data_IF_643658052649
#
_entry.id   IF_643658052649
#
_cell.length_a   1.000
_cell.length_b   1.000
_cell.length_c   1.000
_cell.angle_alpha   90.00
_cell.angle_beta   90.00
_cell.angle_gamma   90.00
#
_symmetry.space_group_name_H-M   'P 1'
#
loop_
_entity.id
_entity.type
_entity.pdbx_description
1 polymer ?
#
# COMPACT_ATOMS: atom_id res chain seq x y z
N UNK A 1 -14.82 -43.91 -40.59
CA UNK A 1 -16.60 -44.03 -40.85
C UNK A 1 -17.02 -44.07 -39.40
N UNK A 2 -17.59 -43.69 -38.22
CA UNK A 2 -19.19 -44.06 -37.58
C UNK A 2 -19.19 -42.83 -36.43
N UNK A 3 -20.30 -41.99 -36.93
CA UNK A 3 -20.60 -40.61 -36.62
C UNK A 3 -21.49 -41.08 -35.49
N UNK A 4 -21.49 -40.26 -34.45
CA UNK A 4 -22.59 -40.45 -33.45
C UNK A 4 -22.16 -38.71 -32.48
N UNK A 5 -22.80 -37.95 -32.73
CA UNK A 5 -24.06 -37.36 -32.13
C UNK A 5 -24.39 -37.26 -31.46
N UNK A 6 -24.44 -36.25 -30.28
CA UNK A 6 -25.67 -36.20 -29.25
C UNK A 6 -26.02 -35.04 -29.28
N UNK A 7 -26.55 -34.29 -29.58
CA UNK A 7 -27.17 -32.58 -28.82
C UNK A 7 -28.28 -32.58 -27.81
N UNK A 8 -27.87 -31.59 -26.37
CA UNK A 8 -29.17 -30.94 -26.35
C UNK A 8 -28.57 -30.32 -24.79
N UNK A 9 -28.63 -28.88 -25.74
CA UNK A 9 -30.36 -28.01 -25.14
C UNK A 9 -30.55 -27.88 -23.53
N UNK A 10 -30.22 -26.76 -22.77
CA UNK A 10 -30.41 -26.14 -21.76
C UNK A 10 -29.80 -24.62 -21.27
N UNK A 11 -30.04 -23.29 -21.88
CA UNK A 11 -31.29 -22.35 -21.20
C UNK A 11 -31.33 -22.40 -20.46
N UNK A 12 -30.87 -21.24 -19.89
CA UNK A 12 -30.50 -20.39 -18.77
C UNK A 12 -30.08 -18.74 -19.07
N UNK A 13 -31.10 -18.08 -19.51
CA UNK A 13 -31.05 -16.55 -19.57
C UNK A 13 -31.77 -16.19 -18.27
N UNK A 14 -31.14 -15.20 -17.94
CA UNK A 14 -31.58 -13.87 -17.43
C UNK A 14 -30.58 -12.74 -17.05
N UNK A 15 -30.73 -11.60 -17.60
CA UNK A 15 -30.17 -10.14 -17.67
C UNK A 15 -31.05 -9.85 -16.53
N UNK A 16 -30.12 -9.01 -15.63
CA UNK A 16 -30.23 -8.17 -14.65
C UNK A 16 -29.30 -6.50 -14.52
N UNK A 17 -29.81 -5.82 -15.69
CA UNK A 17 -28.84 -4.90 -15.46
C UNK A 17 -30.06 -4.10 -14.32
N UNK A 18 -29.20 -3.17 -13.37
CA UNK A 18 -29.71 -2.69 -12.24
C UNK A 18 -28.55 -1.19 -12.53
N UNK A 19 -29.19 -0.28 -12.70
CA UNK A 19 -28.41 1.52 -12.55
C UNK A 19 -28.92 1.72 -11.17
N UNK A 20 -27.75 2.76 -10.61
CA UNK A 20 -27.23 3.44 -9.48
C UNK A 20 -28.67 3.50 -8.85
N UNK A 21 -28.12 4.17 -7.25
CA UNK A 21 -28.75 5.25 -7.20
C UNK A 21 -27.68 6.43 -6.29
N UNK A 22 -26.91 7.35 -7.22
CA UNK A 22 -26.52 8.39 -6.21
C UNK A 22 -27.15 9.30 -5.25
N UNK A 23 -26.16 8.87 -3.76
CA UNK A 23 -26.63 9.59 -2.60
C UNK A 23 -26.13 10.74 -1.96
N UNK A 24 -26.44 11.96 -2.86
CA UNK A 24 -26.23 13.41 -2.08
C UNK A 24 -26.36 13.15 -1.04
N UNK A 25 -25.26 13.55 0.11
CA UNK A 25 -26.07 14.12 1.51
C UNK A 25 -25.28 15.28 1.44
N UNK A 26 -26.47 16.22 0.88
CA UNK A 26 -26.23 17.63 1.73
C UNK A 26 -26.83 17.84 3.23
N UNK A 27 -26.01 17.94 3.91
CA UNK A 27 -26.73 18.98 5.06
C UNK A 27 -26.03 20.12 5.61
N UNK A 28 -25.86 21.29 5.14
CA UNK A 28 -25.55 21.83 6.01
C UNK A 28 -26.08 22.50 7.59
N UNK A 29 -26.15 22.95 8.33
CA UNK A 29 -25.89 24.00 8.36
C UNK A 29 -25.42 24.25 9.98
N UNK A 30 -24.84 25.55 10.46
CA UNK A 30 -24.80 26.56 11.79
C UNK A 30 -23.64 25.97 12.48
N UNK A 31 -22.28 27.11 12.30
CA UNK A 31 -22.80 28.00 12.52
C UNK A 31 -22.33 28.40 14.40
N UNK A 32 -21.11 28.56 15.08
CA UNK A 32 -20.56 29.81 16.26
C UNK A 32 -19.76 30.63 15.74
N UNK A 33 -20.44 32.00 15.37
CA UNK A 33 -19.20 33.04 15.54
C UNK A 33 -18.42 33.37 16.28
N UNK A 34 -17.23 33.07 17.00
CA UNK A 34 -16.51 33.36 17.84
C UNK A 34 -15.61 34.10 17.47
N UNK A 35 -15.56 35.55 17.51
CA UNK A 35 -13.96 36.53 16.69
C UNK A 35 -13.08 36.50 17.31
N UNK A 36 -11.88 36.85 16.66
CA UNK A 36 -10.60 37.90 17.61
C UNK A 36 -9.65 36.97 17.66
N UNK A 37 -8.73 36.87 16.85
CA UNK A 37 -7.31 36.30 16.90
C UNK A 37 -6.53 36.23 15.82
N UNK A 38 -5.77 37.34 15.16
CA UNK A 38 -4.93 37.76 14.41
C UNK A 38 -3.59 37.25 14.56
N UNK A 39 -3.34 35.87 14.16
CA UNK A 39 -2.12 35.29 14.87
C UNK A 39 -1.75 34.07 13.09
N UNK A 40 -0.83 34.82 12.13
CA UNK A 40 -0.12 34.26 11.80
C UNK A 40 -0.28 33.25 10.82
N UNK A 41 -1.17 33.14 9.90
CA UNK A 41 -0.90 32.40 8.67
C UNK A 41 0.74 32.05 8.30
N UNK A 42 1.33 31.61 8.61
CA UNK A 42 2.38 30.55 8.52
C UNK A 42 1.80 29.14 7.58
N UNK A 43 1.10 29.21 6.35
CA UNK A 43 1.47 28.70 5.47
C UNK A 43 2.98 28.01 5.06
N UNK A 44 3.72 27.93 6.07
CA UNK A 44 4.85 26.59 5.70
C UNK A 44 4.66 25.57 4.51
N UNK A 45 4.80 26.11 3.22
CA UNK A 45 3.98 25.34 2.02
C UNK A 45 5.57 24.83 1.99
N UNK A 46 5.38 23.67 2.22
CA UNK A 46 6.41 22.40 2.37
C UNK A 46 6.92 22.39 0.55
N UNK A 47 8.19 23.25 0.03
CA UNK A 47 8.76 23.30 -0.48
C UNK A 47 9.22 22.04 -1.92
N UNK A 48 8.39 21.46 -2.17
CA UNK A 48 7.60 20.36 -2.83
C UNK A 48 6.12 19.73 -3.36
N UNK A 49 5.61 20.83 -2.21
CA UNK A 49 3.79 20.40 -3.23
C UNK A 49 3.53 20.60 -4.27
N UNK A 50 4.54 22.02 -4.63
CA UNK A 50 3.68 22.84 -5.96
C UNK A 50 4.07 22.43 -7.42
N UNK A 51 3.95 21.57 -7.69
CA UNK A 51 4.64 20.37 -8.91
C UNK A 51 3.30 19.47 -9.34
N UNK A 52 2.69 19.07 -7.84
CA UNK A 52 1.48 17.58 -7.91
C UNK A 52 0.44 18.30 -8.68
N UNK A 53 -0.44 18.11 -9.73
CA UNK A 53 -1.67 18.17 -9.58
C UNK A 53 -2.38 17.97 -8.65
N UNK A 54 -4.09 18.16 -8.78
CA UNK A 54 -4.82 17.88 -7.53
C UNK A 54 -5.27 15.80 -7.55
N UNK A 55 -5.61 16.08 -8.85
CA UNK A 55 -5.59 14.56 -9.40
C UNK A 55 -4.64 13.69 -9.04
N UNK A 56 -3.79 13.52 -9.50
CA UNK A 56 -2.43 13.13 -9.15
C UNK A 56 -1.76 12.83 -7.16
N UNK A 57 -2.25 13.98 -6.71
CA UNK A 57 -2.07 14.10 -5.23
C UNK A 57 -3.20 13.29 -4.37
N UNK A 58 -4.51 12.63 -5.10
CA UNK A 58 -5.64 12.03 -4.75
C UNK A 58 -4.90 10.57 -4.72
N UNK A 59 -4.65 10.49 -5.96
CA UNK A 59 -4.22 9.34 -6.43
C UNK A 59 -2.86 8.62 -5.69
N UNK A 60 -2.23 9.71 -5.53
CA UNK A 60 -0.91 8.93 -4.47
C UNK A 60 -1.12 8.75 -2.82
N UNK A 61 -2.18 10.13 -2.64
CA UNK A 61 -2.79 9.51 -1.22
C UNK A 61 -3.49 8.29 -1.47
N UNK A 62 -4.16 7.58 -2.09
CA UNK A 62 -4.84 6.15 -1.90
C UNK A 62 -3.84 5.39 -1.24
N UNK A 63 -2.87 5.58 -2.11
CA UNK A 63 -1.61 4.17 -2.10
C UNK A 63 -0.89 4.26 -1.36
N UNK A 64 -0.35 5.42 -0.51
CA UNK A 64 0.16 5.74 0.57
C UNK A 64 -0.79 4.84 1.89
N UNK A 65 -1.79 5.34 1.87
CA UNK A 65 -3.34 4.40 2.92
C UNK A 65 -2.51 3.22 2.75
N UNK A 66 -2.54 2.42 1.38
CA UNK A 66 -2.55 1.48 1.31
C UNK A 66 -0.97 0.74 2.22
N UNK A 67 -0.04 1.54 2.25
CA UNK A 67 1.45 0.88 2.23
C UNK A 67 1.72 1.47 3.75
N UNK A 68 0.82 2.49 4.65
CA UNK A 68 0.44 2.96 6.08
C UNK A 68 -0.05 1.62 6.40
N UNK A 69 -1.01 1.23 6.07
CA UNK A 69 -2.40 -0.04 6.56
C UNK A 69 -0.70 -1.37 6.47
N UNK A 70 0.09 -1.13 5.14
CA UNK A 70 0.53 -2.49 5.83
C UNK A 70 2.11 -2.23 6.81
N UNK A 71 2.52 -0.94 6.80
CA UNK A 71 3.65 -0.60 7.91
C UNK A 71 3.08 -1.01 9.21
N UNK A 72 1.51 -0.70 9.29
CA UNK A 72 1.20 -0.48 10.76
C UNK A 72 0.70 -2.09 11.25
N UNK A 73 0.25 -2.92 9.80
CA UNK A 73 0.66 -4.32 9.86
C UNK A 73 1.63 -4.68 10.45
N UNK A 74 2.51 -4.57 10.10
CA UNK A 74 4.05 -5.38 10.61
C UNK A 74 4.23 -5.66 11.80
N UNK A 75 3.89 -4.92 12.67
CA UNK A 75 3.69 -6.19 14.09
C UNK A 75 3.35 -6.80 14.19
N UNK A 76 2.28 -6.69 13.67
CA UNK A 76 1.52 -8.66 13.78
C UNK A 76 2.35 -10.13 13.20
N UNK A 77 3.15 -9.42 11.93
CA UNK A 77 3.99 -10.34 11.71
C UNK A 77 5.09 -11.06 12.80
N UNK A 78 5.75 -10.12 13.53
CA UNK A 78 7.12 -10.13 14.57
C UNK A 78 6.62 -11.60 15.43
N UNK A 79 5.75 -12.15 16.06
CA UNK A 79 5.56 -13.31 16.63
C UNK A 79 6.40 -14.25 15.86
N UNK A 80 5.91 -14.13 14.57
CA UNK A 80 5.74 -15.72 13.65
C UNK A 80 7.49 -16.06 13.98
N UNK A 81 8.33 -14.43 13.78
CA UNK A 81 9.93 -14.33 13.60
C UNK A 81 10.65 -14.68 15.13
N UNK A 82 9.88 -13.89 15.81
CA UNK A 82 10.76 -13.96 17.20
C UNK A 82 11.48 -15.57 17.63
N UNK A 83 10.81 -16.52 17.31
CA UNK A 83 11.12 -17.81 17.40
C UNK A 83 10.97 -18.69 16.29
N UNK A 84 11.74 -18.57 15.03
CA UNK A 84 11.42 -18.96 13.87
C UNK A 84 11.78 -20.18 13.70
N UNK A 85 10.98 -21.30 13.31
CA UNK A 85 10.93 -22.50 13.19
C UNK A 85 10.12 -22.52 11.56
N UNK A 86 10.09 -23.53 11.15
CA UNK A 86 9.55 -24.20 9.73
C UNK A 86 8.05 -23.90 9.47
N UNK A 87 7.38 -24.02 10.86
CA UNK A 87 6.12 -23.93 10.66
C UNK A 87 6.03 -22.35 10.87
N UNK A 88 6.43 -21.98 11.52
CA UNK A 88 5.94 -20.12 12.04
C UNK A 88 6.58 -19.73 10.89
N UNK A 89 7.83 -19.56 10.08
CA UNK A 89 8.76 -19.16 8.59
C UNK A 89 7.40 -19.43 7.69
N UNK A 90 6.81 -20.61 7.41
CA UNK A 90 5.99 -20.92 6.62
C UNK A 90 4.26 -19.94 6.48
N UNK A 91 3.86 -20.02 8.02
CA UNK A 91 2.70 -19.34 8.08
C UNK A 91 2.98 -17.66 7.91
N UNK A 92 4.40 -17.38 7.94
CA UNK A 92 5.03 -15.63 7.80
C UNK A 92 5.02 -15.77 6.56
N UNK A 93 5.53 -16.63 5.33
CA UNK A 93 5.53 -15.94 4.07
C UNK A 93 3.69 -16.16 3.79
N UNK A 94 2.90 -17.82 4.09
CA UNK A 94 1.52 -17.00 3.76
C UNK A 94 0.83 -15.85 4.12
N UNK A 95 1.46 -14.60 5.36
CA UNK A 95 0.99 -13.95 5.52
C UNK A 95 1.25 -12.91 4.32
N UNK A 96 2.60 -12.93 4.37
CA UNK A 96 2.78 -12.16 3.54
C UNK A 96 2.95 -11.97 2.46
N UNK A 97 2.17 -13.05 1.80
CA UNK A 97 1.42 -12.94 0.32
C UNK A 97 -0.33 -12.41 0.72
N UNK A 98 -1.14 -11.97 1.78
CA UNK A 98 -2.12 -11.76 2.26
C UNK A 98 -2.33 -10.68 1.98
N UNK A 99 -3.37 -9.81 1.92
CA UNK A 99 -3.43 -8.65 2.33
C UNK A 99 -3.31 -8.29 3.57
N UNK A 100 -2.76 -6.70 4.06
CA UNK A 100 -2.17 -5.55 3.36
C UNK A 100 -0.90 -6.19 2.05
N UNK A 101 0.43 -6.98 2.90
CA UNK A 101 1.35 -7.12 2.34
C UNK A 101 1.32 -7.28 0.93
N UNK A 102 0.53 -7.82 0.43
CA UNK A 102 1.05 -8.29 -0.89
C UNK A 102 0.58 -7.01 -2.15
N UNK A 103 0.12 -5.90 -1.68
CA UNK A 103 -0.55 -5.00 -2.04
C UNK A 103 1.02 -3.62 -2.54
N UNK A 104 1.70 -4.17 -1.31
CA UNK A 104 2.88 -3.29 -1.30
C UNK A 104 3.70 -2.71 -2.60
N UNK A 105 4.05 -3.36 -3.39
CA UNK A 105 4.59 -3.81 -4.44
C UNK A 105 4.34 -2.81 -5.84
N UNK A 106 2.73 -3.18 -5.86
CA UNK A 106 1.80 -2.45 -6.71
C UNK A 106 1.55 -0.93 -6.19
N UNK A 107 1.27 -0.39 -4.88
CA UNK A 107 1.05 0.59 -4.20
C UNK A 107 2.53 1.39 -4.46
N UNK A 108 3.94 1.09 -4.37
CA UNK A 108 5.36 1.82 -4.70
C UNK A 108 5.05 2.03 -6.22
N UNK A 109 4.75 1.23 -6.87
CA UNK A 109 4.76 1.23 -8.59
C UNK A 109 3.87 2.30 -9.64
N UNK A 110 2.20 2.22 -8.80
CA UNK A 110 1.73 3.19 -8.34
C UNK A 110 1.81 4.82 -8.21
N UNK A 111 2.61 4.73 -7.66
CA UNK A 111 2.97 5.99 -6.33
C UNK A 111 4.02 6.66 -7.64
N UNK A 112 5.38 6.28 -8.08
CA UNK A 112 5.99 6.53 -8.55
C UNK A 112 5.65 6.57 -10.19
N UNK A 113 4.00 5.99 -10.66
CA UNK A 113 3.94 5.77 -12.30
C UNK A 113 3.38 7.32 -12.30
N UNK A 114 2.72 7.73 -11.46
CA UNK A 114 2.46 9.95 -11.37
C UNK A 114 3.06 10.69 -11.27
N UNK A 115 4.58 10.48 -10.80
CA UNK A 115 5.26 11.20 -10.50
C UNK A 115 5.86 11.66 -11.96
N UNK A 116 6.71 12.65 -12.36
CA UNK A 116 7.07 13.25 -13.43
C UNK A 116 8.64 12.62 -13.57
N UNK A 117 8.77 12.01 -14.84
CA UNK A 117 9.79 11.40 -15.10
C UNK A 117 11.06 12.15 -14.86
N UNK A 118 11.33 13.74 -15.24
CA UNK A 118 12.12 14.07 -14.82
C UNK A 118 12.59 14.65 -13.55
N UNK A 119 11.49 14.85 -12.55
CA UNK A 119 12.05 15.04 -11.39
C UNK A 119 12.61 14.40 -10.48
N UNK A 120 13.46 14.49 -9.48
CA UNK A 120 14.76 14.03 -8.87
C UNK A 120 13.77 13.31 -7.61
N UNK A 121 12.58 13.56 -7.38
CA UNK A 121 11.58 12.78 -6.22
C UNK A 121 11.17 11.29 -7.24
N UNK A 122 11.21 11.40 -8.52
CA UNK A 122 10.87 10.05 -9.00
C UNK A 122 11.74 9.08 -8.62
N UNK A 123 12.80 9.51 -9.16
CA UNK A 123 14.32 9.00 -9.02
C UNK A 123 14.46 8.37 -7.76
N UNK A 124 14.53 9.39 -6.70
CA UNK A 124 14.63 8.50 -5.09
C UNK A 124 13.50 7.80 -4.87
N UNK A 125 11.80 7.83 -5.60
CA UNK A 125 11.21 6.84 -4.86
C UNK A 125 11.22 5.46 -5.69
N UNK A 126 12.00 5.42 -6.78
CA UNK A 126 12.39 4.37 -7.40
C UNK A 126 13.65 3.60 -6.78
N UNK A 127 14.45 4.39 -6.48
CA UNK A 127 15.73 4.03 -5.52
C UNK A 127 14.84 2.60 -4.37
N UNK A 128 13.88 3.39 -3.19
CA UNK A 128 13.20 3.09 -2.07
C UNK A 128 12.52 2.24 -2.59
N UNK A 129 11.91 1.69 -3.73
CA UNK A 129 11.11 0.83 -3.99
C UNK A 129 11.84 -0.43 -4.24
N UNK A 130 12.67 0.00 -5.27
CA UNK A 130 13.80 -1.41 -5.41
C UNK A 130 14.23 -1.79 -3.92
N UNK A 131 15.04 -0.97 -2.99
CA UNK A 131 15.00 -1.14 -1.44
C UNK A 131 14.11 -1.92 -0.82
N UNK A 132 12.88 -1.60 -0.88
CA UNK A 132 12.13 -2.43 -0.52
C UNK A 132 11.41 -3.50 -0.76
N UNK A 133 11.51 -3.74 -2.47
CA UNK A 133 11.72 -5.17 -3.44
C UNK A 133 12.98 -5.99 -3.00
N UNK A 134 13.49 -5.76 -2.76
CA UNK A 134 15.08 -6.63 -1.91
C UNK A 134 14.76 -6.69 -0.49
N UNK A 135 14.51 -6.09 0.51
CA UNK A 135 13.75 -6.57 1.56
C UNK A 135 12.73 -7.42 1.89
N UNK A 136 11.95 -7.56 1.10
CA UNK A 136 10.48 -8.01 0.94
C UNK A 136 11.26 -9.35 0.47
N UNK A 137 11.73 -9.47 -1.16
CA UNK A 137 12.86 -11.13 -1.03
C UNK A 137 13.77 -11.38 -0.29
N UNK A 138 14.58 -10.66 0.42
CA UNK A 138 15.31 -11.54 1.29
C UNK A 138 14.58 -11.78 3.01
N UNK A 139 13.43 -11.14 3.24
CA UNK A 139 12.38 -11.78 4.15
C UNK A 139 11.91 -13.33 4.06
N UNK A 140 11.51 -13.06 2.55
CA UNK A 140 10.87 -14.64 2.34
C UNK A 140 11.65 -15.41 1.86
N UNK A 141 13.18 -15.03 1.38
CA UNK A 141 14.12 -16.07 1.16
C UNK A 141 14.48 -16.73 2.39
N UNK A 142 14.80 -15.79 3.44
CA UNK A 142 15.56 -15.94 4.67
C UNK A 142 14.13 -17.14 5.63
N UNK A 143 12.38 -17.26 4.92
CA UNK A 143 12.09 -18.05 5.51
C UNK A 143 11.55 -19.31 4.84
N UNK A 144 12.19 -19.52 3.68
CA UNK A 144 12.63 -21.21 2.67
C UNK A 144 12.86 -21.56 3.16
N UNK A 145 12.08 -22.85 3.11
CA UNK A 145 12.52 -24.45 3.63
C UNK A 145 14.04 -24.71 3.87
N UNK A 146 14.81 -25.60 4.23
CA UNK A 146 16.39 -25.61 4.02
C UNK A 146 17.00 -24.48 4.22
N UNK A 147 16.58 -23.55 4.14
CA UNK A 147 17.27 -22.49 5.29
C UNK A 147 17.73 -22.31 6.43
N UNK A 148 19.41 -21.94 6.50
CA UNK A 148 20.00 -22.22 8.28
C UNK A 148 19.36 -21.03 8.77
N UNK A 149 18.80 -20.48 9.64
CA UNK A 149 18.49 -19.15 10.22
C UNK A 149 19.34 -18.81 11.76
N UNK A 150 19.95 -19.58 11.84
CA UNK A 150 20.84 -19.58 13.12
C UNK A 150 21.19 -18.31 13.52
N UNK A 151 21.79 -17.54 12.41
CA UNK A 151 22.56 -16.50 12.42
C UNK A 151 21.70 -15.23 11.62
N UNK A 152 20.52 -15.53 11.35
CA UNK A 152 19.78 -14.15 10.78
C UNK A 152 18.72 -13.82 11.87
N UNK A 153 18.74 -12.42 11.55
CA UNK A 153 17.81 -11.61 12.64
C UNK A 153 16.97 -11.17 11.73
N UNK A 154 16.17 -11.72 12.11
CA UNK A 154 14.50 -11.62 10.72
C UNK A 154 13.29 -10.61 11.46
N UNK A 155 13.58 -10.34 12.62
CA UNK A 155 12.82 -9.37 13.50
C UNK A 155 13.05 -8.35 12.72
N UNK A 156 14.84 -7.73 13.18
CA UNK A 156 15.95 -6.78 12.51
C UNK A 156 15.78 -6.63 11.00
N UNK A 157 15.29 -7.70 10.17
CA UNK A 157 14.80 -7.65 9.00
C UNK A 157 13.80 -7.13 8.63
N UNK A 158 12.44 -7.36 9.35
CA UNK A 158 11.23 -6.68 9.69
C UNK A 158 11.53 -5.26 9.94
N UNK A 159 11.77 -5.39 11.19
CA UNK A 159 11.96 -3.92 11.36
C UNK A 159 12.96 -2.76 9.99
N UNK A 160 13.62 -3.01 9.79
CA UNK A 160 14.68 -2.59 8.31
C UNK A 160 12.96 -2.33 7.06
N UNK A 161 12.41 -3.90 6.81
CA UNK A 161 11.21 -3.00 6.44
C UNK A 161 10.12 -1.90 6.55
N UNK A 162 9.91 -2.21 7.97
CA UNK A 162 8.90 -1.48 8.12
C UNK A 162 9.63 0.61 8.21
N UNK A 163 11.01 0.81 8.44
CA UNK A 163 11.42 1.93 8.46
C UNK A 163 11.50 2.33 6.73
N UNK A 164 11.92 1.32 5.50
CA UNK A 164 12.10 1.56 4.29
C UNK A 164 10.47 2.15 3.46
N UNK A 165 9.56 1.25 3.85
CA UNK A 165 8.17 1.83 3.79
C UNK A 165 8.07 3.14 4.29
N UNK A 166 8.01 3.62 5.67
CA UNK A 166 7.98 5.23 5.71
C UNK A 166 9.19 6.16 5.91
N UNK A 167 10.28 5.63 4.82
CA UNK A 167 10.88 6.34 4.27
C UNK A 167 10.60 6.43 2.52
N UNK A 168 9.29 5.20 2.60
CA UNK A 168 8.91 5.70 1.22
C UNK A 168 7.80 6.89 1.30
N UNK A 169 6.83 6.58 2.67
CA UNK A 169 5.72 7.54 2.53
C UNK A 169 6.18 8.89 2.89
N UNK A 170 7.79 9.67 2.99
CA UNK A 170 8.20 10.98 3.20
C UNK A 170 8.22 11.56 1.63
N UNK A 171 7.89 13.32 2.09
CA UNK A 171 8.85 13.96 0.84
C UNK A 171 7.24 13.96 -0.30
N UNK A 172 5.96 13.81 -0.20
CA UNK A 172 5.06 14.06 -0.75
C UNK A 172 4.15 15.58 -0.44
N UNK A 173 4.85 15.65 0.59
CA UNK A 173 3.96 17.42 0.97
C UNK A 173 2.12 16.98 1.12
N UNK A 174 2.09 15.75 2.08
CA UNK A 174 1.00 15.22 2.69
C UNK A 174 1.19 14.84 3.83
N UNK A 175 1.38 16.46 4.41
CA UNK A 175 0.68 16.05 6.07
C UNK A 175 -0.09 15.84 6.54
N UNK A 176 -0.63 14.47 6.27
CA UNK A 176 -1.93 14.04 6.93
C UNK A 176 -1.54 13.63 8.72
N UNK A 177 -2.33 14.97 9.54
CA UNK A 177 -1.93 14.35 10.74
C UNK A 177 -2.40 13.69 11.38
N UNK A 178 -1.51 12.95 12.10
CA UNK A 178 -1.68 11.57 12.82
C UNK A 178 -2.78 11.63 14.10
#
# INVERSE_FOLDING_TARGET
MRILMLPALILGAQALSMPLPRREVCRSAALVIGAAGLAGTSCIRAAGADQLGASKMLTIGQYLEDLREARNSLPRLQPLLENPSETSCKAFRVELRKAPFSGIRKACSKVILVLDEKSTLRSTKEQQYEDIKQSLGSIDDACRDGVDRSSLDLVGMLTTMGDRLQAFEKGFGIDVEQ
#
